data_IF_293197442135
#
_entry.id   IF_293197442135
#
_cell.length_a   1.000
_cell.length_b   1.000
_cell.length_c   1.000
_cell.angle_alpha   90.00
_cell.angle_beta   90.00
_cell.angle_gamma   90.00
#
_symmetry.space_group_name_H-M   'P 1'
#
loop_
_entity.id
_entity.type
_entity.pdbx_description
1 polymer ?
#
# COMPACT_ATOMS: atom_id res chain seq x y z
N UNK A 1 10.67 -9.25 18.22
CA UNK A 1 9.73 -8.94 17.25
C UNK A 1 9.54 -10.14 16.40
N UNK A 2 10.50 -10.39 15.71
CA UNK A 2 10.41 -11.54 14.35
C UNK A 2 9.36 -12.79 14.98
N UNK A 3 9.92 -13.55 15.86
CA UNK A 3 8.98 -15.01 16.78
C UNK A 3 7.07 -14.21 16.90
N UNK A 4 7.63 -13.40 17.40
CA UNK A 4 6.03 -12.64 18.04
C UNK A 4 4.88 -12.54 16.58
N UNK A 5 5.92 -11.67 15.65
CA UNK A 5 4.72 -11.43 14.27
C UNK A 5 4.40 -12.54 13.55
N UNK A 6 5.42 -14.08 13.42
CA UNK A 6 5.10 -15.48 13.16
C UNK A 6 4.09 -15.71 13.88
N UNK A 7 4.75 -15.59 15.12
CA UNK A 7 3.36 -16.55 16.24
C UNK A 7 1.99 -15.34 16.45
N UNK A 8 2.02 -14.36 15.61
CA UNK A 8 0.50 -13.55 15.87
C UNK A 8 -0.83 -14.02 15.15
N UNK A 9 -0.44 -14.25 13.44
CA UNK A 9 -1.72 -14.51 13.14
C UNK A 9 -1.79 -16.42 13.52
N UNK A 10 -0.98 -17.12 13.98
CA UNK A 10 -1.03 -18.36 14.47
C UNK A 10 -0.86 -18.54 16.30
N UNK A 11 -2.29 -17.66 16.68
CA UNK A 11 -2.33 -17.36 18.03
C UNK A 11 -3.86 -17.04 18.92
N UNK A 12 -4.22 -16.95 17.86
CA UNK A 12 -5.38 -17.08 17.91
C UNK A 12 -6.52 -18.10 17.81
N UNK A 13 -8.00 -18.51 18.66
CA UNK A 13 -8.29 -19.50 18.58
C UNK A 13 -9.21 -19.53 17.12
N UNK A 14 -9.39 -18.76 16.71
CA UNK A 14 -9.95 -19.17 14.95
C UNK A 14 -9.05 -19.17 13.88
N UNK A 15 -7.91 -19.35 14.02
CA UNK A 15 -6.54 -19.01 12.88
C UNK A 15 -6.85 -19.73 11.81
N UNK A 16 -7.46 -20.68 11.46
CA UNK A 16 -7.92 -21.51 10.49
C UNK A 16 -9.21 -20.83 9.84
N UNK A 17 -10.11 -20.30 10.22
CA UNK A 17 -11.58 -19.30 10.03
C UNK A 17 -10.51 -17.85 9.55
N UNK A 18 -9.66 -17.33 9.85
CA UNK A 18 -9.25 -16.26 10.07
C UNK A 18 -8.44 -15.90 8.87
N UNK A 19 -7.34 -17.19 8.69
CA UNK A 19 -6.65 -17.52 7.17
C UNK A 19 -7.30 -17.31 6.15
N UNK A 20 -8.69 -18.65 6.30
CA UNK A 20 -9.47 -18.91 5.31
C UNK A 20 -10.56 -17.92 5.06
N UNK A 21 -11.22 -17.12 5.68
CA UNK A 21 -12.37 -16.11 5.54
C UNK A 21 -10.85 -14.64 5.07
N UNK A 22 -9.69 -14.82 5.53
CA UNK A 22 -8.76 -13.47 5.15
C UNK A 22 -8.54 -13.59 3.19
N UNK A 23 -7.67 -15.23 3.26
CA UNK A 23 -7.68 -15.63 2.36
C UNK A 23 -8.61 -15.45 1.03
N UNK A 24 -10.04 -16.13 1.39
CA UNK A 24 -10.97 -16.35 0.49
C UNK A 24 -11.18 -14.76 -0.17
N UNK A 25 -11.66 -13.36 1.01
CA UNK A 25 -11.74 -12.78 0.50
C UNK A 25 -10.68 -11.56 -0.38
N UNK A 26 -9.29 -12.00 -0.26
CA UNK A 26 -8.28 -11.55 -0.67
C UNK A 26 -8.26 -12.43 -2.33
N UNK A 27 -8.76 -13.73 -1.86
CA UNK A 27 -9.08 -14.22 -3.44
C UNK A 27 -10.17 -13.61 -4.57
N UNK A 28 -10.93 -13.36 -3.78
CA UNK A 28 -12.04 -12.79 -4.48
C UNK A 28 -11.66 -11.34 -4.52
N UNK A 29 -11.21 -10.44 -4.01
CA UNK A 29 -10.83 -9.33 -4.58
C UNK A 29 -9.53 -9.22 -5.63
N UNK A 30 -8.57 -9.91 -5.58
CA UNK A 30 -7.63 -10.84 -6.63
C UNK A 30 -8.32 -10.90 -7.67
N UNK A 31 -9.61 -11.63 -7.46
CA UNK A 31 -9.98 -12.77 -8.86
C UNK A 31 -10.92 -11.24 -9.50
N UNK A 32 -11.77 -10.13 -8.66
CA UNK A 32 -12.22 -9.56 -9.35
C UNK A 32 -11.80 -8.17 -9.82
N UNK A 33 -10.53 -8.09 -8.95
CA UNK A 33 -9.80 -6.99 -9.42
C UNK A 33 -9.21 -6.98 -11.00
N UNK A 34 -8.74 -8.19 -11.50
CA UNK A 34 -8.33 -8.91 -12.73
C UNK A 34 -9.72 -9.05 -14.00
N UNK A 35 -10.77 -9.47 -13.37
CA UNK A 35 -12.36 -9.53 -14.14
C UNK A 35 -12.42 -8.24 -14.31
N UNK A 36 -12.17 -7.08 -13.47
CA UNK A 36 -12.70 -5.45 -13.62
C UNK A 36 -11.77 -5.21 -14.72
N UNK A 37 -10.12 -5.58 -14.88
CA UNK A 37 -9.31 -4.89 -15.66
C UNK A 37 -9.66 -5.43 -17.35
N UNK A 38 -9.81 -6.60 -17.39
CA UNK A 38 -10.85 -7.70 -18.71
C UNK A 38 -11.66 -6.96 -19.08
N UNK A 39 -12.29 -6.69 -18.49
CA UNK A 39 -13.86 -5.33 -18.36
C UNK A 39 -13.65 -4.15 -19.27
N UNK A 40 -12.45 -3.25 -18.54
CA UNK A 40 -12.24 -2.37 -18.68
C UNK A 40 -12.76 -1.67 -20.23
N UNK A 41 -12.52 -2.50 -21.45
CA UNK A 41 -12.82 -1.80 -22.97
C UNK A 41 -14.53 -2.13 -22.78
N UNK A 42 -15.70 -2.91 -21.54
CA UNK A 42 -16.63 -3.17 -21.16
C UNK A 42 -17.33 -2.09 -20.53
N UNK A 43 -17.41 -1.40 -20.32
CA UNK A 43 -17.36 -0.06 -18.94
C UNK A 43 -18.60 -0.67 -18.17
N UNK A 44 -19.99 -1.03 -18.38
CA UNK A 44 -21.47 -1.28 -18.00
C UNK A 44 -20.73 -2.61 -17.10
N UNK A 45 -19.81 -3.76 -17.63
CA UNK A 45 -19.33 -5.21 -16.68
C UNK A 45 -18.77 -4.71 -15.68
N UNK A 46 -17.38 -3.78 -16.54
CA UNK A 46 -16.47 -3.67 -15.08
C UNK A 46 -17.13 -2.40 -14.19
N UNK A 47 -18.00 -1.84 -14.36
CA UNK A 47 -18.94 -1.31 -13.27
C UNK A 47 -19.54 -1.99 -11.84
N UNK A 48 -20.34 -3.13 -12.49
CA UNK A 48 -20.89 -4.13 -11.83
C UNK A 48 -20.25 -5.06 -11.40
N UNK A 49 -18.73 -5.05 -11.41
CA UNK A 49 -17.93 -5.88 -10.88
C UNK A 49 -17.30 -4.81 -9.99
N UNK A 50 -16.76 -3.65 -10.25
CA UNK A 50 -16.18 -3.06 -9.37
C UNK A 50 -17.43 -2.68 -7.69
N UNK A 51 -18.71 -2.46 -8.54
CA UNK A 51 -19.68 -2.43 -6.95
C UNK A 51 -19.60 -3.53 -6.17
N UNK A 52 -19.42 -4.86 -6.51
CA UNK A 52 -19.13 -5.86 -5.68
C UNK A 52 -18.10 -6.25 -4.50
N UNK A 53 -17.18 -5.56 -5.88
CA UNK A 53 -15.14 -5.65 -5.08
C UNK A 53 -15.55 -4.74 -4.09
N UNK A 54 -15.65 -3.61 -3.84
CA UNK A 54 -15.44 -2.85 -3.51
C UNK A 54 -15.97 -2.45 -2.21
N UNK A 55 -16.86 -2.83 -1.47
CA UNK A 55 -17.14 -3.40 0.08
C UNK A 55 -15.98 -4.67 0.59
N UNK A 56 -16.12 -5.88 -0.02
CA UNK A 56 -15.12 -7.15 -0.01
C UNK A 56 -14.08 -6.19 0.11
N UNK A 57 -13.20 -5.14 -0.58
CA UNK A 57 -11.77 -5.14 -0.34
C UNK A 57 -12.10 -3.80 0.92
N UNK A 58 -13.03 -2.94 0.97
CA UNK A 58 -13.12 -2.54 2.79
C UNK A 58 -13.30 -3.53 3.77
N UNK A 59 -13.57 -4.39 4.00
CA UNK A 59 -13.19 -5.40 4.95
C UNK A 59 -12.61 -5.72 5.21
N UNK A 60 -11.42 -6.09 4.11
CA UNK A 60 -9.84 -6.63 4.40
C UNK A 60 -9.04 -5.24 4.59
N UNK A 61 -9.29 -4.34 4.26
CA UNK A 61 -8.78 -2.97 5.00
C UNK A 61 -9.03 -2.52 6.34
N UNK A 62 -10.24 -2.58 6.81
CA UNK A 62 -10.63 -2.66 8.14
C UNK A 62 -10.03 -3.35 8.96
N UNK A 63 -9.81 -4.69 8.57
CA UNK A 63 -9.24 -5.86 9.39
C UNK A 63 -7.71 -5.27 9.48
N UNK A 64 -7.33 -5.09 8.17
CA UNK A 64 -5.68 -4.86 8.64
C UNK A 64 -5.40 -3.36 9.63
N UNK A 65 -6.20 -2.36 9.47
CA UNK A 65 -6.67 -1.31 10.53
C UNK A 65 -6.77 -2.03 12.05
N UNK A 66 -7.37 -3.19 12.39
CA UNK A 66 -7.35 -3.57 13.68
C UNK A 66 -6.40 -4.89 13.90
N UNK A 67 -5.37 -5.07 13.12
CA UNK A 67 -3.97 -5.92 12.98
C UNK A 67 -3.48 -4.59 13.77
N UNK A 68 -3.39 -3.26 12.81
CA UNK A 68 -2.28 -2.26 13.88
C UNK A 68 -2.79 -2.15 14.69
N UNK A 69 -3.70 -1.59 15.22
CA UNK A 69 -4.57 -1.97 16.27
C UNK A 69 -3.89 -2.44 17.49
N UNK A 70 -3.88 -3.38 17.68
CA UNK A 70 -3.63 -5.03 18.40
C UNK A 70 -2.26 -5.22 18.51
N UNK A 71 -1.62 -5.04 17.29
CA UNK A 71 0.10 -4.92 17.26
C UNK A 71 0.29 -3.42 18.51
N UNK A 72 -0.10 -2.34 18.21
CA UNK A 72 0.53 -1.73 18.66
C UNK A 72 0.10 -1.37 19.99
N UNK A 73 -1.18 -2.26 20.52
CA UNK A 73 -1.10 -2.13 22.28
C UNK A 73 -0.51 -3.69 22.77
N UNK A 74 0.57 -4.50 21.62
CA UNK A 74 1.33 -5.53 22.29
C UNK A 74 -0.07 -6.59 22.63
N UNK A 75 -1.00 -6.59 21.57
CA UNK A 75 -1.70 -8.05 21.52
C UNK A 75 -1.25 -9.20 21.04
N UNK A 76 -1.64 -10.49 21.32
CA UNK A 76 -0.61 -11.69 20.70
C UNK A 76 -1.20 -12.29 19.63
N UNK A 77 -2.55 -11.65 19.78
CA UNK A 77 -3.62 -12.62 19.14
C UNK A 77 -4.30 -12.00 18.23
N UNK A 78 -4.48 -12.85 16.75
CA UNK A 78 -4.16 -12.12 15.30
C UNK A 78 -6.55 -11.28 16.14
N UNK A 79 -6.88 -10.52 15.20
CA UNK A 79 -8.17 -10.35 15.25
C UNK A 79 -8.76 -11.16 14.86
N UNK A 80 -10.28 -11.22 15.51
CA UNK A 80 -11.21 -12.38 14.55
C UNK A 80 -12.09 -11.41 13.56
N UNK A 81 -12.61 -11.91 12.69
CA UNK A 81 -13.82 -11.27 11.53
C UNK A 81 -14.65 -11.38 11.90
N UNK A 82 -15.28 -10.69 13.17
CA UNK A 82 -16.12 -10.83 13.81
C UNK A 82 -16.50 -8.98 13.56
N UNK A 83 -18.11 -8.69 13.87
CA UNK A 83 -18.54 -7.58 13.37
C UNK A 83 -18.09 -6.38 12.28
N UNK A 84 -18.92 -7.71 11.13
CA UNK A 84 -18.59 -6.97 10.03
C UNK A 84 -18.71 -5.15 9.42
N UNK A 85 -19.63 -4.96 10.11
CA UNK A 85 -20.36 -3.29 10.17
C UNK A 85 -18.91 -2.54 10.40
N UNK A 86 -18.43 -2.87 11.61
CA UNK A 86 -16.98 -1.91 12.28
C UNK A 86 -16.03 -2.24 10.78
N UNK A 87 -15.39 -3.47 10.35
CA UNK A 87 -14.62 -3.74 9.83
C UNK A 87 -14.75 -2.67 8.56
N UNK A 88 -16.13 -2.54 8.01
CA UNK A 88 -16.24 -1.83 6.50
C UNK A 88 -16.29 0.04 6.98
N UNK A 89 -16.23 0.41 8.40
CA UNK A 89 -16.36 1.78 9.09
C UNK A 89 -14.62 1.67 8.68
N UNK A 90 -14.19 1.14 9.44
CA UNK A 90 -12.70 1.16 9.70
C UNK A 90 -11.97 0.67 8.18
N UNK A 91 -12.35 0.16 7.31
CA UNK A 91 -12.25 0.46 5.80
C UNK A 91 -12.30 1.34 5.40
N UNK A 92 -13.60 2.38 5.23
CA UNK A 92 -14.43 3.32 4.54
C UNK A 92 -12.78 4.96 5.35
N UNK A 93 -12.94 4.76 6.78
CA UNK A 93 -11.81 5.43 7.28
C UNK A 93 -10.44 5.32 6.92
N UNK A 94 -9.61 4.00 6.47
CA UNK A 94 -8.37 4.03 5.99
C UNK A 94 -8.66 4.27 4.27
N UNK A 95 -9.58 4.19 3.62
CA UNK A 95 -9.80 4.69 2.22
C UNK A 95 -9.98 6.24 1.72
N UNK A 96 -10.26 6.87 3.09
CA UNK A 96 -10.55 8.67 3.30
C UNK A 96 -8.91 8.96 3.50
N UNK A 97 -8.35 8.22 4.25
CA UNK A 97 -6.63 9.11 4.74
C UNK A 97 -6.00 8.31 3.54
N UNK A 98 -5.87 7.20 3.19
CA UNK A 98 -5.45 6.40 1.74
C UNK A 98 -5.81 7.77 0.84
N UNK A 99 -7.08 8.18 0.74
CA UNK A 99 -7.21 9.41 -0.68
C UNK A 99 -6.55 10.28 -0.23
N UNK A 100 -6.82 10.65 1.02
CA UNK A 100 -5.79 12.19 1.44
C UNK A 100 -4.46 12.06 0.49
N UNK A 101 -3.79 11.52 1.46
CA UNK A 101 -2.49 10.62 0.75
C UNK A 101 -2.04 10.52 -0.66
N UNK A 102 -3.23 9.66 -1.20
CA UNK A 102 -3.00 9.59 -2.32
C UNK A 102 -3.16 10.74 -3.42
N UNK A 103 -4.00 11.46 -3.14
CA UNK A 103 -4.20 12.47 -3.51
C UNK A 103 -2.62 13.86 -3.59
N UNK A 104 -1.64 13.71 -2.36
CA UNK A 104 -0.56 14.59 -2.34
C UNK A 104 0.49 13.83 -4.03
N UNK A 105 0.54 12.37 -3.97
CA UNK A 105 0.99 12.05 -5.16
C UNK A 105 0.38 11.80 -6.57
N UNK A 106 -1.06 11.89 -6.31
CA UNK A 106 -1.83 11.82 -7.58
C UNK A 106 -2.12 13.38 -8.68
N UNK A 107 -2.14 14.12 -7.78
CA UNK A 107 -1.96 15.67 -8.04
C UNK A 107 -0.95 16.01 -9.11
N UNK A 108 0.47 15.43 -8.92
CA UNK A 108 1.52 16.04 -9.53
C UNK A 108 1.99 14.97 -10.25
N UNK A 109 1.50 13.99 -10.62
CA UNK A 109 1.74 12.73 -11.41
C UNK A 109 0.27 13.12 -12.70
N UNK A 110 -0.88 13.71 -12.39
CA UNK A 110 -1.99 13.74 -13.31
C UNK A 110 -1.39 15.63 -14.19
N UNK A 111 -0.48 16.49 -13.41
CA UNK A 111 -0.12 17.57 -14.05
C UNK A 111 0.63 17.31 -14.87
N UNK A 112 1.85 16.36 -14.01
CA UNK A 112 2.89 15.44 -15.26
C UNK A 112 2.69 14.74 -16.37
N UNK A 113 1.37 13.99 -16.30
CA UNK A 113 0.85 13.32 -17.65
C UNK A 113 0.12 14.06 -18.46
N UNK A 114 -0.37 15.16 -17.92
CA UNK A 114 -1.78 16.80 -18.97
C UNK A 114 -0.53 17.07 -19.74
N UNK A 115 0.85 17.77 -19.21
CA UNK A 115 2.26 18.22 -19.42
C UNK A 115 2.61 17.45 -20.43
N UNK A 116 2.93 16.35 -20.09
CA UNK A 116 3.79 15.36 -20.77
C UNK A 116 3.01 14.95 -22.62
N UNK A 117 1.64 14.23 -22.24
CA UNK A 117 0.68 14.19 -23.16
C UNK A 117 0.42 15.48 -24.38
N UNK A 118 -0.05 16.63 -23.61
CA UNK A 118 -0.18 18.05 -24.11
C UNK A 118 0.82 18.25 -25.15
N UNK A 119 2.19 17.58 -24.18
CA UNK A 119 3.46 18.48 -25.10
C UNK A 119 3.41 17.57 -26.38
N UNK A 120 3.51 16.48 -26.26
CA UNK A 120 3.59 15.32 -27.45
C UNK A 120 2.87 15.35 -28.68
N UNK A 121 1.56 16.17 -28.13
CA UNK A 121 0.52 16.45 -29.45
C UNK A 121 0.88 17.76 -30.11
N UNK A 122 1.48 18.75 -29.05
CA UNK A 122 1.50 19.98 -30.00
C UNK A 122 2.36 20.21 -30.57
N UNK A 123 3.89 18.99 -30.35
CA UNK A 123 5.14 18.82 -31.13
C UNK A 123 5.31 18.28 -32.09
N UNK A 124 3.92 17.30 -32.43
CA UNK A 124 4.02 16.54 -33.56
C UNK A 124 4.08 15.25 -33.31
N UNK A 125 4.20 14.29 -32.44
CA UNK A 125 4.02 12.63 -32.35
C UNK A 125 3.57 12.20 -33.18
N UNK A 126 3.04 12.03 -33.93
CA UNK A 126 2.61 11.44 -34.37
C UNK A 126 3.57 11.41 -36.70
N UNK A 127 5.01 11.66 -36.82
CA UNK A 127 5.68 11.63 -37.50
C UNK A 127 6.24 10.31 -37.14
N UNK A 128 6.25 9.51 -36.09
CA UNK A 128 7.24 8.40 -36.14
C UNK A 128 6.12 7.19 -35.89
N UNK A 129 5.00 6.81 -36.20
CA UNK A 129 4.22 5.82 -35.93
C UNK A 129 3.93 4.39 -37.00
N UNK A 130 4.17 4.52 -37.88
CA UNK A 130 4.08 3.32 -38.50
C UNK A 130 4.95 3.60 -39.64
N UNK A 131 6.52 2.91 -39.33
CA UNK A 131 7.49 2.71 -40.29
C UNK A 131 8.30 1.80 -39.56
N UNK A 132 8.09 0.55 -40.01
CA UNK A 132 9.33 -0.50 -39.50
C UNK A 132 10.48 0.07 -40.25
N UNK A 133 11.37 1.02 -40.06
CA UNK A 133 12.69 0.87 -40.96
C UNK A 133 13.79 0.81 -39.42
N UNK A 134 14.27 -0.08 -39.87
CA UNK A 134 15.59 -0.72 -38.90
C UNK A 134 16.67 0.47 -38.66
N UNK A 135 16.61 0.94 -37.02
CA UNK A 135 17.59 1.69 -36.45
C UNK A 135 19.28 1.31 -36.73
N UNK A 136 19.98 1.12 -37.92
CA UNK A 136 21.20 1.22 -37.55
C UNK A 136 21.76 2.48 -38.17
N UNK A 137 21.20 3.87 -37.01
CA UNK A 137 21.96 4.62 -36.95
C UNK A 137 22.01 5.52 -35.60
N UNK A 138 23.37 5.79 -35.42
CA UNK A 138 23.67 6.34 -33.79
C UNK A 138 22.21 7.15 -33.57
N UNK A 139 22.09 6.87 -32.24
CA UNK A 139 20.87 8.57 -31.96
C UNK A 139 21.55 9.24 -31.90
N UNK A 140 19.96 10.85 -32.89
CA UNK A 140 21.13 12.01 -33.02
C UNK A 140 20.91 12.60 -31.89
N UNK A 141 21.80 13.22 -31.45
CA UNK A 141 22.11 14.33 -30.21
C UNK A 141 20.53 14.72 -29.84
N UNK A 142 19.87 14.61 -28.83
CA UNK A 142 18.76 15.44 -28.49
C UNK A 142 19.20 16.47 -28.07
N UNK A 143 18.95 17.63 -28.83
CA UNK A 143 19.76 19.22 -28.92
C UNK A 143 18.20 19.64 -29.39
N UNK A 144 17.73 20.37 -28.73
CA UNK A 144 16.41 21.32 -29.06
C UNK A 144 15.78 21.14 -28.02
N UNK A 145 14.28 22.04 -28.20
CA UNK A 145 13.03 22.34 -27.00
C UNK A 145 12.86 20.50 -26.95
N UNK A 146 12.62 19.90 -27.50
CA UNK A 146 12.25 18.55 -26.92
C UNK A 146 13.11 17.65 -26.09
N UNK A 147 14.46 18.09 -26.41
CA UNK A 147 15.41 17.90 -25.13
C UNK A 147 15.11 17.92 -23.92
N UNK A 148 14.69 19.66 -23.93
CA UNK A 148 14.22 19.98 -22.29
C UNK A 148 13.20 19.43 -21.99
N UNK A 149 12.71 19.42 -22.73
CA UNK A 149 10.97 18.78 -22.33
C UNK A 149 11.21 16.89 -22.25
N UNK A 150 11.54 16.64 -22.77
CA UNK A 150 12.45 14.93 -22.11
C UNK A 150 13.21 15.18 -20.99
N UNK A 151 13.81 15.95 -20.54
CA UNK A 151 14.15 16.16 -19.23
C UNK A 151 13.87 16.24 -18.18
N UNK A 152 12.88 17.74 -18.29
CA UNK A 152 11.96 18.21 -17.02
C UNK A 152 10.74 17.03 -17.27
N UNK A 153 10.45 16.29 -17.83
CA UNK A 153 9.64 14.74 -18.02
C UNK A 153 10.33 14.08 -17.25
N UNK A 154 11.21 13.43 -17.29
CA UNK A 154 12.29 12.62 -16.58
C UNK A 154 12.48 13.22 -14.94
N UNK A 155 12.90 14.53 -14.57
CA UNK A 155 12.86 15.09 -13.58
C UNK A 155 11.46 15.12 -12.66
N UNK A 156 10.39 15.44 -13.60
CA UNK A 156 8.67 15.18 -12.53
C UNK A 156 8.57 14.00 -12.05
N UNK A 157 9.09 12.84 -13.40
CA UNK A 157 8.78 11.54 -12.47
C UNK A 157 9.33 11.13 -11.23
N UNK A 158 11.01 11.40 -11.23
CA UNK A 158 11.99 11.63 -10.37
C UNK A 158 11.32 11.97 -9.14
N UNK A 159 10.76 12.97 -9.23
CA UNK A 159 9.97 13.52 -8.03
C UNK A 159 9.31 12.81 -7.74
N UNK A 160 7.46 12.84 -8.25
CA UNK A 160 6.48 11.73 -8.03
C UNK A 160 7.44 10.56 -7.71
N UNK A 161 8.63 10.12 -7.88
CA UNK A 161 8.51 8.83 -7.45
C UNK A 161 8.99 9.01 -6.35
N UNK A 162 9.60 9.82 -5.73
CA UNK A 162 10.23 10.14 -4.72
C UNK A 162 9.32 10.46 -3.10
N UNK A 163 8.28 11.31 -4.27
CA UNK A 163 6.73 11.75 -3.25
C UNK A 163 6.35 10.33 -2.95
N UNK A 164 6.18 9.45 -3.80
CA UNK A 164 5.81 8.31 -3.68
C UNK A 164 6.41 7.14 -2.53
N UNK A 165 7.56 7.31 -2.23
CA UNK A 165 8.15 6.97 -1.38
C UNK A 165 8.13 7.15 -0.43
N UNK A 166 8.32 8.53 0.14
CA UNK A 166 7.96 9.17 1.12
C UNK A 166 6.45 9.10 1.73
N UNK A 167 5.19 9.16 0.75
CA UNK A 167 3.85 9.01 1.71
C UNK A 167 4.18 7.19 1.78
N UNK A 168 4.79 6.09 1.26
CA UNK A 168 4.82 5.23 1.27
C UNK A 168 5.20 4.20 2.47
N UNK A 169 6.43 5.33 3.15
CA UNK A 169 6.83 5.15 4.42
C UNK A 169 6.13 5.65 5.37
N UNK A 170 5.35 6.98 5.24
CA UNK A 170 4.35 7.88 6.30
C UNK A 170 3.34 7.10 6.48
N UNK A 171 2.93 6.13 5.35
CA UNK A 171 1.30 5.98 5.47
C UNK A 171 1.29 4.69 6.32
N UNK A 172 2.20 3.94 6.48
CA UNK A 172 1.88 2.81 7.71
C UNK A 172 2.22 3.93 9.43
N UNK A 173 2.63 4.39 9.22
CA UNK A 173 2.73 5.24 10.38
C UNK A 173 1.17 6.08 10.91
N UNK A 174 1.18 6.20 10.01
CA UNK A 174 -0.24 7.41 9.86
C UNK A 174 -1.34 6.60 10.14
N UNK A 175 -1.51 5.17 9.45
CA UNK A 175 -2.84 4.44 10.06
C UNK A 175 -2.30 4.14 11.11
N UNK A 176 -1.04 3.42 11.95
CA UNK A 176 -1.47 3.46 13.01
C UNK A 176 -1.70 4.12 14.08
N UNK A 177 -1.62 5.49 14.47
CA UNK A 177 -2.06 6.58 15.28
C UNK A 177 -3.55 6.84 14.78
N UNK A 178 -3.70 6.21 13.88
CA UNK A 178 -5.32 6.76 13.39
C UNK A 178 -6.26 5.42 14.06
N UNK A 179 -5.38 4.15 13.84
CA UNK A 179 -5.90 2.72 14.55
C UNK A 179 -5.93 2.86 16.01
N UNK A 180 -5.26 3.62 16.52
CA UNK A 180 -4.79 4.05 18.37
C UNK A 180 -5.52 4.82 18.82
N UNK A 181 -5.48 5.73 17.80
CA UNK A 181 -7.09 7.45 18.53
C UNK A 181 -8.03 7.17 18.36
N UNK A 182 -8.59 6.12 17.12
CA UNK A 182 -9.65 5.72 16.43
C UNK A 182 -10.22 7.52 15.96
N UNK A 183 -9.54 8.43 15.52
CA UNK A 183 -9.92 9.85 15.22
C UNK A 183 -9.11 9.69 13.45
N UNK A 184 -9.85 10.39 12.32
CA UNK A 184 -8.94 10.69 11.17
C UNK A 184 -8.17 11.89 10.71
N UNK A 185 -8.24 12.66 12.41
CA UNK A 185 -7.04 13.54 12.79
C UNK A 185 -6.48 12.97 12.96
N UNK A 186 -6.37 12.42 13.45
CA UNK A 186 -5.13 11.50 14.06
C UNK A 186 -4.00 11.27 13.20
N UNK A 187 -4.68 10.64 12.01
CA UNK A 187 -3.60 10.08 11.03
C UNK A 187 -2.95 11.27 10.44
N UNK A 188 -2.90 13.14 10.70
CA UNK A 188 -2.52 13.71 10.15
C UNK A 188 -1.87 14.88 11.38
N UNK A 189 -2.13 13.92 12.34
CA UNK A 189 -0.86 14.56 13.11
C UNK A 189 0.76 14.70 13.11
N UNK A 190 1.22 15.52 11.98
CA UNK A 190 2.42 15.69 11.74
C UNK A 190 3.14 16.30 13.00
N UNK A 191 2.99 16.37 14.00
CA UNK A 191 4.06 16.77 14.96
C UNK A 191 4.50 15.02 15.91
N UNK A 192 3.25 14.30 15.93
CA UNK A 192 3.39 12.73 16.83
C UNK A 192 4.01 12.12 15.29
N UNK A 193 4.09 12.49 13.94
CA UNK A 193 4.63 11.67 13.05
C UNK A 193 5.71 11.38 12.79
N UNK A 194 6.48 13.05 12.65
CA UNK A 194 7.58 13.29 12.85
C UNK A 194 8.57 12.92 13.55
N UNK A 195 8.15 12.60 14.95
CA UNK A 195 9.12 12.08 15.70
C UNK A 195 8.84 10.68 15.61
N UNK A 196 8.09 9.93 15.52
CA UNK A 196 7.88 8.46 15.13
C UNK A 196 8.83 8.04 13.97
N UNK A 197 8.45 9.15 13.01
CA UNK A 197 8.88 8.07 11.62
C UNK A 197 10.41 8.61 11.49
N UNK A 198 11.05 9.36 12.52
CA UNK A 198 12.60 9.32 12.73
C UNK A 198 13.10 8.43 13.33
N UNK A 199 12.45 8.04 14.27
CA UNK A 199 13.30 7.18 15.26
C UNK A 199 13.46 5.47 14.42
N UNK A 200 14.50 5.22 14.98
CA UNK A 200 15.61 3.97 14.24
C UNK A 200 14.69 2.72 14.81
N UNK A 201 13.28 2.98 15.93
CA UNK A 201 12.69 1.70 15.99
C UNK A 201 11.73 1.51 15.12
N UNK A 202 11.07 2.61 14.68
CA UNK A 202 10.29 2.15 13.43
C UNK A 202 10.55 1.99 12.17
N UNK A 203 11.81 2.55 11.68
CA UNK A 203 12.49 2.40 10.85
C UNK A 203 12.85 0.70 10.73
N UNK A 204 13.57 0.07 12.34
CA UNK A 204 13.51 -1.53 11.95
C UNK A 204 12.42 -1.73 11.92
N UNK A 205 11.31 -1.64 12.34
CA UNK A 205 9.97 -2.28 12.36
C UNK A 205 9.43 -2.38 10.92
N UNK A 206 9.58 -1.14 9.75
CA UNK A 206 8.93 -0.96 8.46
C UNK A 206 10.22 -1.90 7.69
N UNK A 207 11.40 -1.66 7.96
CA UNK A 207 12.32 -2.77 7.19
C UNK A 207 12.25 -3.97 7.34
N UNK A 208 12.01 -4.41 8.31
CA UNK A 208 11.34 -6.01 8.23
C UNK A 208 10.01 -6.34 7.88
N UNK A 209 9.40 -5.45 8.55
CA UNK A 209 7.55 -5.76 7.15
C UNK A 209 7.79 -5.82 5.77
N UNK A 210 8.66 -4.73 5.10
CA UNK A 210 9.03 -4.74 3.71
C UNK A 210 9.93 -6.18 3.21
N UNK A 211 10.91 -6.08 4.07
CA UNK A 211 11.70 -7.43 3.58
C UNK A 211 11.34 -8.76 3.55
N UNK A 212 11.15 -8.88 4.86
CA UNK A 212 9.94 -10.34 4.90
C UNK A 212 9.23 -10.34 5.20
N UNK A 213 7.92 -9.49 4.55
CA UNK A 213 6.80 -9.49 4.46
C UNK A 213 6.80 -9.41 3.10
N UNK A 214 7.60 -9.03 1.95
CA UNK A 214 8.18 -9.50 1.10
C UNK A 214 8.28 -10.28 0.42
N UNK A 215 9.65 -11.25 1.24
CA UNK A 215 9.91 -12.85 1.00
C UNK A 215 8.41 -13.33 0.80
N UNK A 216 7.79 -13.33 2.03
CA UNK A 216 6.86 -13.86 2.37
C UNK A 216 5.84 -14.22 1.50
N UNK A 217 5.57 -12.52 0.61
CA UNK A 217 4.68 -12.52 -0.22
C UNK A 217 5.42 -12.86 -1.88
N UNK A 218 6.46 -12.85 -2.09
CA UNK A 218 6.63 -13.43 -3.44
C UNK A 218 6.58 -15.34 -3.34
N UNK A 219 7.22 -15.97 -2.21
CA UNK A 219 7.18 -17.12 -1.72
C UNK A 219 5.57 -17.51 -2.17
N UNK A 220 4.31 -16.68 -1.31
CA UNK A 220 3.17 -17.10 -1.28
C UNK A 220 2.72 -16.64 -2.69
N UNK A 221 3.12 -15.95 -3.39
CA UNK A 221 2.69 -15.67 -4.68
C UNK A 221 2.65 -16.61 -5.42
N UNK A 222 4.14 -17.37 -5.47
CA UNK A 222 4.80 -18.66 -6.52
C UNK A 222 3.33 -19.31 -6.12
N UNK A 223 3.10 -19.88 -5.08
CA UNK A 223 2.01 -20.64 -4.63
C UNK A 223 0.55 -20.61 -5.18
N UNK A 224 0.18 -19.09 -5.32
CA UNK A 224 -1.78 -19.06 -5.95
C UNK A 224 -1.78 -19.09 -6.95
N UNK A 225 -1.08 -20.03 -8.08
CA UNK A 225 -1.38 -20.95 -9.24
C UNK A 225 -1.87 -22.58 -8.55
N UNK A 226 -2.07 -22.73 -7.20
CA UNK A 226 -2.38 -23.81 -6.23
C UNK A 226 -3.58 -23.65 -5.36
N UNK A 227 -4.25 -22.33 -5.59
CA UNK A 227 -5.11 -21.99 -4.77
C UNK A 227 -4.68 -21.43 -2.99
N UNK A 228 -3.43 -22.21 -2.78
CA UNK A 228 -2.84 -22.69 -1.23
C UNK A 228 -2.14 -21.54 -1.12
N UNK A 229 -1.65 -20.79 -2.58
CA UNK A 229 -0.08 -19.61 -2.06
C UNK A 229 -1.30 -18.24 -1.57
N UNK A 230 -2.96 -18.20 -1.86
CA UNK A 230 -3.60 -17.22 -1.82
C UNK A 230 -3.78 -16.85 -0.21
N UNK A 231 -4.07 -17.59 0.45
CA UNK A 231 -3.84 -17.43 2.36
C UNK A 231 -2.62 -16.93 3.15
N UNK A 232 -1.77 -17.89 1.94
CA UNK A 232 -0.29 -16.85 2.27
C UNK A 232 -0.13 -15.77 2.31
N UNK A 233 -0.54 -14.86 1.07
CA UNK A 233 -0.38 -13.58 0.34
C UNK A 233 -1.45 -12.76 1.84
N UNK A 234 -2.07 -13.35 1.72
CA UNK A 234 -3.03 -13.00 3.11
C UNK A 234 -2.15 -12.79 4.82
N UNK A 235 -1.42 -13.98 5.00
CA UNK A 235 -1.08 -14.23 5.88
C UNK A 235 0.32 -13.27 5.99
N UNK A 236 0.84 -12.91 4.60
CA UNK A 236 2.20 -11.69 4.16
C UNK A 236 1.75 -10.21 4.68
N UNK A 237 0.15 -10.29 4.60
CA UNK A 237 0.17 -8.95 4.61
C UNK A 237 -0.12 -8.75 6.19
N UNK A 238 -0.98 -9.56 7.04
CA UNK A 238 -1.20 -9.46 8.07
C UNK A 238 0.31 -9.61 9.02
N UNK A 239 1.17 -10.12 8.55
CA UNK A 239 3.07 -9.83 9.17
C UNK A 239 3.31 -8.41 8.73
N UNK A 240 3.09 -8.25 8.25
CA UNK A 240 3.58 -7.05 7.33
C UNK A 240 3.12 -5.30 7.73
N UNK A 241 2.01 -5.43 8.63
CA UNK A 241 1.23 -4.78 9.27
C UNK A 241 1.10 -4.70 10.43
N UNK A 242 1.20 -6.17 11.34
CA UNK A 242 1.55 -6.16 12.35
C UNK A 242 3.16 -5.76 12.78
N UNK A 243 4.42 -6.13 11.77
CA UNK A 243 5.63 -5.15 12.15
C UNK A 243 5.45 -3.82 12.28
N UNK A 244 4.50 -3.31 11.22
CA UNK A 244 4.40 -1.85 11.12
C UNK A 244 3.61 -1.02 12.97
N UNK A 245 2.65 -1.97 13.18
CA UNK A 245 2.28 -1.12 14.73
C UNK A 245 2.89 -1.70 15.46
N UNK A 246 3.70 -2.63 15.55
CA UNK A 246 4.74 -2.87 16.96
C UNK A 246 6.27 -1.59 16.77
N UNK A 247 6.85 -1.64 15.22
CA UNK A 247 7.81 -0.24 15.16
C UNK A 247 7.61 1.13 15.73
N UNK A 248 5.60 1.10 15.45
CA UNK A 248 5.07 2.74 16.06
C UNK A 248 5.21 2.50 17.11
N UNK A 249 4.95 1.30 17.83
CA UNK A 249 4.88 1.41 19.41
C UNK A 249 5.90 1.40 20.11
N UNK A 250 7.47 0.55 19.76
CA UNK A 250 8.61 0.58 20.24
C UNK A 250 9.05 1.91 20.16
N UNK A 251 8.63 2.66 18.90
CA UNK A 251 9.01 4.13 18.75
C UNK A 251 8.45 5.19 19.49
N UNK A 252 6.86 5.34 20.35
CA UNK A 252 6.70 6.17 21.28
C UNK A 252 7.24 5.47 22.75
N UNK A 253 7.38 4.62 22.66
CA UNK A 253 8.00 4.40 23.93
C UNK A 253 8.98 4.58 24.22
N UNK A 254 10.39 4.55 23.50
CA UNK A 254 11.57 5.15 23.40
C UNK A 254 11.70 6.63 23.82
N UNK A 255 10.53 7.27 23.14
CA UNK A 255 10.19 8.89 23.31
C UNK A 255 9.74 9.24 24.76
N UNK A 256 9.06 8.22 25.46
CA UNK A 256 8.44 8.38 27.18
C UNK A 256 10.06 8.65 27.98
N UNK A 257 10.11 9.76 28.11
CA UNK A 257 10.83 9.68 29.95
C UNK A 257 10.82 9.39 30.58
N UNK A 258 11.34 8.00 30.73
CA UNK A 258 11.04 6.98 31.84
C UNK A 258 11.79 5.42 31.86
N UNK A 259 11.63 4.90 30.44
CA UNK A 259 11.98 3.68 30.40
C UNK A 259 13.58 3.02 29.98
N UNK A 260 14.01 3.52 31.38
CA UNK A 260 15.80 2.24 31.33
C UNK A 260 15.12 1.15 30.83
N UNK A 261 16.11 0.41 29.48
CA UNK A 261 16.33 -0.48 29.12
C UNK A 261 16.93 -1.33 30.46
N UNK A 262 16.66 -2.24 31.35
CA UNK A 262 17.17 -3.18 31.68
C UNK A 262 16.95 -4.27 31.28
#
# INVERSE_FOLDING_TARGET
>A
MLEAALRFPLASDDRVSTLLIGGALLAVSLFASTLALLFVPFVPFGLLVSLVVFPVSLVVQGYLVRVLRGAATGERAAPSFTNWGGLLVDGLKLLFVSLVYGLVVAVPMVVLVVVGVGSFTLTGGMESGMGVETATAAAPPVTGPNAALSAGLLAGLAVVFLLSLVVSYLLPAALTNFALQDSLSAAFDFGTLRQVVFSTDYLLGVLLGYVVGGVLATVAFGFSLLLVGIPALFYAQVFTYYCFGRGFAEARESMAPGTERV
#
